data_IF_279357724229
#
_entry.id   IF_279357724229
#
_cell.length_a   1.000
_cell.length_b   1.000
_cell.length_c   1.000
_cell.angle_alpha   90.00
_cell.angle_beta   90.00
_cell.angle_gamma   90.00
#
_symmetry.space_group_name_H-M   'P 1'
#
loop_
_entity.id
_entity.type
_entity.pdbx_description
1 polymer ?
#
# COMPACT_ATOMS: atom_id res chain seq x y z
N UNK A 1 2.27 -11.25 -21.39
CA UNK A 1 3.11 -10.92 -19.37
C UNK A 1 4.18 -9.16 -19.99
N UNK A 2 3.75 -8.61 -20.60
CA UNK A 2 4.72 -7.00 -20.69
C UNK A 2 4.36 -6.52 -19.76
N UNK A 3 3.60 -5.90 -18.53
CA UNK A 3 3.72 -5.36 -17.53
C UNK A 3 4.54 -5.68 -16.19
N UNK A 4 4.70 -6.99 -16.02
CA UNK A 4 5.51 -7.74 -14.97
C UNK A 4 6.67 -7.02 -15.15
N UNK A 5 7.44 -7.35 -16.51
CA UNK A 5 8.34 -6.64 -16.86
C UNK A 5 8.90 -5.13 -16.51
N UNK A 6 7.85 -4.42 -16.84
CA UNK A 6 7.26 -3.18 -16.61
C UNK A 6 7.74 -2.81 -14.87
N UNK A 7 7.43 -3.33 -14.06
CA UNK A 7 7.21 -3.52 -12.86
C UNK A 7 8.72 -4.03 -12.09
N UNK A 8 9.17 -4.61 -12.96
CA UNK A 8 10.15 -5.23 -11.96
C UNK A 8 11.72 -4.11 -12.69
N UNK A 9 11.65 -3.60 -14.06
CA UNK A 9 12.44 -2.29 -14.06
C UNK A 9 11.87 -1.33 -13.41
N UNK A 10 10.72 -1.18 -12.90
CA UNK A 10 10.20 0.30 -12.19
C UNK A 10 11.14 0.37 -10.40
N UNK A 11 10.67 1.68 -10.26
CA UNK A 11 11.60 2.11 -9.42
C UNK A 11 11.14 1.35 -7.63
N UNK A 12 12.04 1.22 -7.01
CA UNK A 12 11.64 -0.02 -5.69
C UNK A 12 10.97 1.18 -4.25
N UNK A 13 9.70 1.34 -4.77
CA UNK A 13 8.58 2.09 -4.16
C UNK A 13 7.38 1.13 -3.61
N UNK A 14 6.32 1.82 -2.50
CA UNK A 14 5.56 1.29 -2.14
C UNK A 14 4.39 0.70 -3.52
N UNK A 15 3.88 -0.22 -3.50
CA UNK A 15 2.79 -0.60 -4.55
C UNK A 15 3.44 -1.76 -5.48
N UNK A 16 4.56 -1.66 -5.92
CA UNK A 16 5.48 -2.71 -6.26
C UNK A 16 5.11 -3.98 -5.78
N UNK A 17 5.38 -4.50 -5.01
CA UNK A 17 5.53 -5.50 -4.35
C UNK A 17 3.54 -6.19 -4.15
N UNK A 18 2.77 -5.46 -4.05
CA UNK A 18 1.69 -5.86 -4.29
C UNK A 18 1.35 -5.62 -5.59
N UNK A 19 1.87 -4.74 -6.64
CA UNK A 19 1.38 -5.23 -7.40
C UNK A 19 1.98 -6.70 -8.33
N UNK A 20 3.21 -6.67 -8.56
CA UNK A 20 3.46 -8.20 -8.26
C UNK A 20 3.08 -9.20 -7.98
N UNK A 21 2.55 -9.02 -6.61
CA UNK A 21 1.45 -10.20 -5.89
C UNK A 21 0.61 -10.48 -6.71
N UNK A 22 -0.67 -9.17 -7.12
CA UNK A 22 -2.04 -9.33 -7.95
C UNK A 22 -1.20 -9.90 -9.32
N UNK A 23 -0.57 -9.61 -9.65
CA UNK A 23 0.01 -10.22 -11.31
C UNK A 23 0.24 -11.75 -11.76
N UNK A 24 0.76 -12.00 -10.28
CA UNK A 24 0.92 -13.72 -10.21
C UNK A 24 -0.20 -14.16 -8.91
N UNK A 25 -1.92 -13.76 -9.13
CA UNK A 25 -3.11 -14.24 -8.73
C UNK A 25 -2.88 -14.76 -6.88
N UNK A 26 -2.32 -13.31 -6.35
CA UNK A 26 -2.21 -13.53 -5.15
C UNK A 26 -2.85 -11.85 -4.70
N UNK A 27 -4.07 -12.33 -3.46
CA UNK A 27 -5.12 -11.46 -3.19
C UNK A 27 -4.10 -10.94 -2.13
N UNK A 28 -4.66 -9.31 -2.41
CA UNK A 28 -4.46 -7.74 -1.52
C UNK A 28 -5.47 -7.50 -0.25
N UNK A 29 -5.21 -6.84 0.16
CA UNK A 29 -6.11 -5.90 1.26
C UNK A 29 -6.24 -4.62 0.49
N UNK A 30 -7.27 -4.19 0.63
CA UNK A 30 -7.91 -2.57 -0.36
C UNK A 30 -6.56 -1.81 -0.22
N UNK A 31 -5.93 -1.85 1.25
CA UNK A 31 -4.82 -0.93 1.37
C UNK A 31 -3.33 -1.18 0.05
N UNK A 32 -3.32 -2.38 0.28
CA UNK A 32 -2.43 -3.12 -0.60
C UNK A 32 -2.66 -2.91 -2.09
N UNK A 33 -4.11 -2.91 -2.31
CA UNK A 33 -4.64 -2.92 -3.43
C UNK A 33 -4.22 -1.63 -4.01
N UNK A 34 -4.97 -0.46 -3.24
CA UNK A 34 -4.40 1.31 -3.47
C UNK A 34 -2.84 1.27 -3.64
N UNK A 35 -2.33 0.93 -2.67
CA UNK A 35 -0.77 1.41 -2.94
C UNK A 35 -0.44 0.60 -4.74
N UNK A 36 -0.98 -0.74 -4.61
CA UNK A 36 -0.13 -1.68 -6.12
C UNK A 36 -0.78 -0.47 -7.64
N UNK A 37 -2.39 0.31 -7.39
CA UNK A 37 -2.95 0.86 -7.94
C UNK A 37 -2.06 2.31 -8.59
N UNK A 38 -1.67 2.97 -7.55
CA UNK A 38 -1.44 3.73 -7.17
C UNK A 38 0.11 4.10 -8.05
N UNK A 39 1.13 3.13 -7.86
CA UNK A 39 1.97 2.50 -8.23
C UNK A 39 2.27 2.18 -9.90
N UNK A 40 1.46 1.60 -10.33
CA UNK A 40 0.99 1.52 -11.55
C UNK A 40 0.31 2.88 -12.56
N UNK A 41 -0.19 3.22 -11.62
CA UNK A 41 -1.09 4.64 -11.97
C UNK A 41 0.15 6.23 -12.39
N UNK A 42 1.07 6.05 -11.47
CA UNK A 42 1.94 6.83 -11.61
C UNK A 42 3.28 6.33 -11.90
N UNK A 43 3.24 5.69 -13.16
CA UNK A 43 4.54 4.75 -14.66
C UNK A 43 5.15 4.03 -13.77
N UNK A 44 4.80 3.79 -12.56
CA UNK A 44 5.74 2.60 -11.69
C UNK A 44 7.25 3.16 -11.37
N UNK A 45 6.84 4.39 -11.21
CA UNK A 45 7.36 5.93 -10.60
C UNK A 45 9.32 5.87 -10.99
N UNK A 46 9.07 5.84 -12.28
CA UNK A 46 10.16 5.85 -13.38
C UNK A 46 10.98 6.92 -12.71
N UNK A 47 10.61 8.18 -12.26
CA UNK A 47 11.29 9.40 -12.02
C UNK A 47 11.12 9.28 -9.93
N UNK A 48 10.94 8.22 -9.84
CA UNK A 48 10.81 8.70 -8.15
C UNK A 48 9.55 8.45 -7.52
N UNK A 49 9.53 8.56 -6.19
CA UNK A 49 8.52 8.63 -5.30
C UNK A 49 7.72 10.12 -4.98
N UNK A 50 6.53 10.27 -5.75
CA UNK A 50 6.17 11.23 -5.59
C UNK A 50 4.67 11.53 -5.33
N UNK A 51 4.34 12.97 -4.40
CA UNK A 51 3.09 13.20 -4.39
C UNK A 51 2.47 13.54 -5.60
N UNK A 52 1.18 13.08 -6.34
CA UNK A 52 1.14 13.40 -7.64
C UNK A 52 0.22 14.27 -7.80
N UNK A 53 0.07 15.03 -6.57
CA UNK A 53 -1.34 16.12 -6.48
C UNK A 53 -2.57 16.39 -6.86
N UNK A 54 -2.77 15.12 -8.00
CA UNK A 54 -4.36 15.21 -9.25
C UNK A 54 -5.34 15.10 -7.76
N UNK A 55 -5.47 16.07 -6.79
CA UNK A 55 -6.74 16.09 -6.19
C UNK A 55 -8.29 15.75 -6.56
N UNK A 56 -8.54 16.03 -8.12
CA UNK A 56 -10.05 15.09 -8.82
C UNK A 56 -10.01 13.62 -9.07
N UNK A 57 -8.58 12.98 -8.33
CA UNK A 57 -8.69 11.34 -8.11
C UNK A 57 -9.31 10.83 -6.63
N UNK A 58 -10.35 10.08 -7.16
CA UNK A 58 -11.06 9.59 -5.86
C UNK A 58 -10.07 8.90 -4.97
N UNK A 59 -8.60 8.51 -5.71
CA UNK A 59 -7.90 7.93 -4.55
C UNK A 59 -6.81 8.87 -4.03
N UNK A 60 -6.78 10.00 -4.39
CA UNK A 60 -5.88 10.81 -3.62
C UNK A 60 -5.66 11.13 -2.39
N UNK A 61 -6.90 11.10 -1.66
CA UNK A 61 -6.52 11.28 -0.18
C UNK A 61 -5.75 9.77 0.35
N UNK A 62 -5.86 8.75 -0.46
CA UNK A 62 -5.26 7.33 -0.01
C UNK A 62 -3.67 7.04 -0.58
N UNK A 63 -3.61 8.10 -1.17
CA UNK A 63 -2.24 8.10 -1.94
C UNK A 63 -0.76 7.90 -0.96
N UNK A 64 -0.08 6.58 -0.99
CA UNK A 64 0.74 6.66 0.07
C UNK A 64 2.12 7.20 -0.01
N UNK A 65 2.23 8.11 -1.08
CA UNK A 65 3.21 9.38 -1.70
C UNK A 65 2.68 10.71 -1.15
N UNK A 66 1.23 10.99 -0.47
CA UNK A 66 0.75 12.00 -0.17
C UNK A 66 1.38 12.70 0.95
N UNK A 67 1.77 13.44 0.44
CA UNK A 67 2.20 15.03 1.94
C UNK A 67 1.39 15.68 2.75
N UNK A 68 1.59 15.97 3.91
CA UNK A 68 0.27 16.56 4.45
C UNK A 68 -0.78 15.48 5.07
N UNK A 69 -0.95 13.94 4.50
CA UNK A 69 -2.06 13.21 4.67
C UNK A 69 -2.92 13.73 5.60
N UNK A 70 -3.95 13.37 5.51
CA UNK A 70 -5.35 13.59 6.30
C UNK A 70 -5.66 12.46 7.45
N UNK A 71 -5.09 10.97 7.22
CA UNK A 71 -5.42 9.76 7.35
C UNK A 71 -4.87 9.63 8.87
N UNK A 72 -5.09 10.33 10.02
CA UNK A 72 -5.42 9.85 11.32
C UNK A 72 -5.18 8.32 11.92
N UNK A 73 -3.92 8.11 12.15
CA UNK A 73 -3.76 6.27 12.39
C UNK A 73 -4.45 6.41 13.40
N UNK A 74 -5.52 5.51 14.57
CA UNK A 74 -6.08 5.60 15.71
C UNK A 74 -4.75 4.93 16.27
N UNK A 75 -4.40 5.37 17.52
CA UNK A 75 -3.55 4.96 18.56
C UNK A 75 -4.16 3.72 19.01
N UNK A 76 -3.63 2.61 19.08
CA UNK A 76 -4.52 1.59 19.83
C UNK A 76 -4.13 1.75 21.55
N UNK A 77 -5.04 1.89 22.43
CA UNK A 77 -5.27 1.58 23.51
C UNK A 77 -4.27 0.91 24.36
N UNK A 78 -3.97 0.90 25.23
CA UNK A 78 -2.46 0.26 26.24
C UNK A 78 -3.74 -1.20 26.40
N UNK A 79 -4.82 -1.18 26.90
CA UNK A 79 -5.72 -2.60 27.07
C UNK A 79 -6.32 -2.91 25.61
N UNK A 80 -6.54 -2.68 24.54
CA UNK A 80 -6.63 -3.54 23.70
C UNK A 80 -5.13 -3.95 23.25
N UNK A 81 -3.67 -3.24 23.24
CA UNK A 81 -2.61 -3.44 22.67
C UNK A 81 -2.49 -5.49 23.69
N UNK A 82 -2.81 -5.20 25.13
CA UNK A 82 -2.45 -6.04 25.90
C UNK A 82 -3.39 -7.58 25.13
N UNK A 83 -4.59 -7.19 24.96
CA UNK A 83 -5.82 -8.21 24.66
C UNK A 83 -5.44 -8.84 23.32
N UNK A 84 -4.83 -7.97 22.60
CA UNK A 84 -4.57 -8.88 20.73
C UNK A 84 -3.50 -9.68 21.49
N UNK A 85 -2.44 -9.37 22.66
CA UNK A 85 -1.56 -9.76 22.63
C UNK A 85 -1.58 -11.41 23.29
N UNK A 86 -2.60 -11.58 23.88
CA UNK A 86 -3.43 -12.52 24.61
C UNK A 86 -3.57 -13.72 23.40
N UNK A 87 -4.42 -12.80 22.77
CA UNK A 87 -5.05 -13.47 21.34
C UNK A 87 -4.34 -14.31 20.62
N UNK A 88 -2.61 -13.54 20.55
CA UNK A 88 -2.05 -13.96 19.79
C UNK A 88 -1.12 -15.40 20.33
N UNK A 89 -1.23 -15.09 21.80
CA UNK A 89 -0.76 -16.20 22.39
C UNK A 89 -1.05 -17.74 22.36
N UNK A 90 -2.65 -17.54 22.29
CA UNK A 90 -3.99 -18.07 22.63
C UNK A 90 -4.06 -19.27 21.55
N UNK A 91 -3.46 -18.64 20.28
CA UNK A 91 -3.96 -18.64 19.01
C UNK A 91 -2.39 -19.54 18.36
N UNK A 92 -1.30 -19.60 19.27
CA UNK A 92 -0.22 -20.79 19.11
C UNK A 92 0.04 -21.39 19.79
N UNK A 93 -0.31 -21.62 20.81
CA UNK A 93 -0.60 -23.21 21.96
C UNK A 93 -1.85 -23.97 21.34
#
# INVERSE_FOLDING_TARGET
MAILVEVEQGGHFKGRMELIKHIKGGKLSPSQAIAAFCYECCGFHDQGRFDCKVESCPLYPLNPARTGGTVKRKTLSEEHRKKLSENLKKRKA
#
